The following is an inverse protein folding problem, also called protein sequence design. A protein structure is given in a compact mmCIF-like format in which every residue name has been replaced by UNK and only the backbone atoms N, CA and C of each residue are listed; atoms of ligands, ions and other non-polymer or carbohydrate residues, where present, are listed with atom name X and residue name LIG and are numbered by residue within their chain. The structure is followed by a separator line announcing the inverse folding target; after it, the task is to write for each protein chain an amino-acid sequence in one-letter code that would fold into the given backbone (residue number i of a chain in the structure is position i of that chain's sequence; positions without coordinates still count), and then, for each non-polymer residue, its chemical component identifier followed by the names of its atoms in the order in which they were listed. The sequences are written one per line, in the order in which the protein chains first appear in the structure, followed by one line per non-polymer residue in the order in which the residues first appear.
data_IF_758660791261
#
_entry.id   IF_758660791261
#
_cell.length_a   1.000
_cell.length_b   1.000
_cell.length_c   1.000
_cell.angle_alpha   90.00
_cell.angle_beta   90.00
_cell.angle_gamma   90.00
#
_symmetry.space_group_name_H-M   'P 1'
#
loop_
_entity.id
_entity.type
_entity.pdbx_description
1 polymer ?
#
# COMPACT_ATOMS: atom_id res chain seq x y z
N UNK A 1 -12.56 1.38 18.42
CA UNK A 1 -13.55 0.29 18.83
C UNK A 1 -13.60 -1.00 19.54
N UNK A 2 -13.13 -2.44 18.59
CA UNK A 2 -13.01 -3.75 19.48
C UNK A 2 -11.69 -3.37 20.37
N UNK A 3 -10.44 -2.59 20.30
CA UNK A 3 -9.80 -2.55 21.20
C UNK A 3 -9.67 -1.69 22.38
N UNK A 4 -10.63 -1.12 22.32
CA UNK A 4 -11.08 0.02 23.45
C UNK A 4 -12.33 -0.50 23.94
N UNK A 5 -13.21 -1.35 23.36
CA UNK A 5 -13.96 -2.30 24.17
C UNK A 5 -13.30 -3.38 25.03
N UNK A 6 -12.22 -4.04 24.24
CA UNK A 6 -11.53 -5.35 25.24
C UNK A 6 -10.34 -4.56 26.30
N UNK A 7 -10.10 -3.46 25.91
CA UNK A 7 -9.17 -2.75 27.26
C UNK A 7 -10.07 -2.27 28.09
N UNK A 8 -11.44 -1.99 27.86
CA UNK A 8 -12.53 -1.52 29.28
C UNK A 8 -12.86 -3.20 29.86
N UNK A 9 -13.19 -3.54 29.03
CA UNK A 9 -13.30 -5.16 29.67
C UNK A 9 -12.74 -5.94 30.37
N UNK A 10 -11.27 -5.50 30.13
CA UNK A 10 -10.13 -6.70 30.79
C UNK A 10 -10.25 -6.58 32.19
N UNK A 11 -10.36 -5.60 32.81
CA UNK A 11 -10.64 -5.07 34.32
C UNK A 11 -11.38 -6.20 35.06
N UNK A 12 -12.78 -6.28 34.10
CA UNK A 12 -14.32 -6.67 34.82
C UNK A 12 -14.28 -8.07 34.42
N UNK A 13 -13.36 -8.78 33.37
CA UNK A 13 -13.36 -10.05 32.65
C UNK A 13 -13.59 -11.30 34.11
N UNK A 14 -14.49 -12.42 33.77
CA UNK A 14 -14.05 -13.44 34.12
C UNK A 14 -12.83 -14.32 33.02
N UNK A 15 -11.77 -15.39 33.43
CA UNK A 15 -10.90 -16.06 33.23
C UNK A 15 -10.78 -16.08 31.47
N UNK A 16 -11.90 -16.84 31.12
CA UNK A 16 -12.35 -16.47 29.65
C UNK A 16 -12.42 -15.67 28.80
N UNK A 17 -12.82 -14.36 29.50
CA UNK A 17 -13.40 -13.09 29.15
C UNK A 17 -11.86 -11.96 28.83
N UNK A 18 -11.19 -12.57 29.86
CA UNK A 18 -9.66 -12.33 30.40
C UNK A 18 -8.62 -12.52 28.59
N UNK A 19 -8.88 -13.83 28.15
CA UNK A 19 -8.01 -14.23 27.37
C UNK A 19 -8.51 -13.73 26.10
N UNK A 20 -9.30 -13.34 25.88
CA UNK A 20 -10.38 -12.64 24.79
C UNK A 20 -9.41 -10.97 24.35
N UNK A 21 -9.64 -10.13 25.90
CA UNK A 21 -9.28 -9.23 25.90
C UNK A 21 -7.77 -9.08 26.04
N UNK A 22 -7.29 -9.58 26.19
CA UNK A 22 -5.84 -9.53 26.16
C UNK A 22 -5.48 -10.04 24.51
N UNK A 23 -6.14 -11.22 24.18
CA UNK A 23 -5.16 -11.48 22.34
C UNK A 23 -5.97 -10.55 21.64
N UNK A 24 -7.04 -9.53 21.74
CA UNK A 24 -7.58 -8.59 21.30
C UNK A 24 -6.45 -7.47 21.57
N UNK A 25 -5.40 -7.05 22.36
CA UNK A 25 -4.54 -5.84 22.42
C UNK A 25 -3.46 -6.57 21.73
N UNK A 26 -2.92 -7.43 22.83
CA UNK A 26 -1.67 -8.11 21.44
C UNK A 26 -1.76 -8.10 20.15
N UNK A 27 -3.04 -8.44 19.78
CA UNK A 27 -3.05 -8.32 18.32
C UNK A 27 -2.73 -6.61 17.43
N UNK A 28 -3.05 -5.62 18.13
CA UNK A 28 -3.27 -4.61 17.26
C UNK A 28 -1.75 -3.82 16.68
N UNK A 29 -1.11 -4.28 17.47
CA UNK A 29 0.64 -3.97 16.67
C UNK A 29 0.38 -4.82 15.28
N UNK A 30 0.27 -6.20 15.60
CA UNK A 30 0.89 -7.13 14.53
C UNK A 30 -0.75 -6.73 13.47
N UNK A 31 -1.92 -6.85 13.80
CA UNK A 31 -2.60 -6.51 12.57
C UNK A 31 -2.24 -5.08 11.77
N UNK A 32 -1.90 -4.17 12.95
CA UNK A 32 -0.98 -2.64 12.01
C UNK A 32 -0.47 -2.83 11.50
N UNK A 33 0.30 -3.37 11.78
CA UNK A 33 1.91 -3.77 10.70
C UNK A 33 1.74 -4.41 9.35
N UNK A 34 1.05 -5.43 9.50
CA UNK A 34 0.29 -5.78 8.65
C UNK A 34 -0.85 -5.57 7.52
N UNK A 35 -1.66 -4.49 7.95
CA UNK A 35 -2.34 -3.65 7.41
C UNK A 35 -1.14 -2.77 6.76
N UNK A 36 -0.32 -1.64 7.17
CA UNK A 36 0.91 -0.86 6.68
C UNK A 36 1.24 -1.84 5.21
N UNK A 37 1.81 -3.14 5.25
CA UNK A 37 2.11 -4.14 4.01
C UNK A 37 1.15 -4.05 3.10
N UNK A 38 0.25 -4.54 3.35
CA UNK A 38 -0.82 -4.24 2.27
C UNK A 38 -1.32 -3.47 1.37
N UNK A 39 -1.65 -2.79 2.07
CA UNK A 39 -1.57 -0.78 1.25
C UNK A 39 -0.42 -0.37 0.65
N UNK A 40 0.78 -0.73 1.37
CA UNK A 40 1.87 0.29 0.53
C UNK A 40 2.62 -0.80 -0.31
N UNK A 41 2.63 -2.02 0.06
CA UNK A 41 3.42 -2.55 -1.31
C UNK A 41 2.71 -3.42 -2.18
N UNK A 42 3.02 -3.00 -3.10
CA UNK A 42 2.60 -3.41 -4.54
C UNK A 42 2.23 -4.99 -4.37
N UNK A 43 3.25 -6.31 -3.79
CA UNK A 43 2.82 -6.92 -4.27
C UNK A 43 3.39 -8.15 -2.85
N UNK A 44 2.71 -8.60 -1.44
CA UNK A 44 3.37 -9.00 -0.85
C UNK A 44 3.89 -10.27 -1.39
N UNK A 45 5.45 -10.23 -1.35
CA UNK A 45 7.09 -11.41 -1.52
C UNK A 45 6.06 -12.61 -0.08
N UNK A 46 6.10 -13.56 -0.97
CA UNK A 46 5.32 -15.01 -0.12
C UNK A 46 6.85 -14.92 1.07
N UNK A 47 6.61 -14.99 2.65
CA UNK A 47 6.80 -15.08 3.79
C UNK A 47 8.12 -14.05 4.20
N UNK A 48 6.88 -13.00 4.41
CA UNK A 48 7.75 -11.88 5.61
C UNK A 48 7.99 -12.50 6.91
N UNK A 49 8.94 -12.45 7.12
CA UNK A 49 9.64 -12.86 8.43
C UNK A 49 8.88 -12.60 9.83
N UNK A 50 8.37 -11.03 9.35
CA UNK A 50 7.82 -10.56 10.34
C UNK A 50 6.28 -11.48 10.30
N UNK A 51 5.52 -11.90 9.85
CA UNK A 51 4.48 -12.94 9.92
C UNK A 51 4.79 -14.06 11.85
N UNK A 52 5.43 -14.39 11.35
CA UNK A 52 6.18 -15.01 12.55
C UNK A 52 6.27 -14.51 13.69
N UNK A 53 7.07 -13.40 13.48
CA UNK A 53 7.13 -12.87 14.91
C UNK A 53 5.58 -11.88 15.07
N UNK A 54 4.65 -11.62 14.24
CA UNK A 54 3.38 -11.29 14.63
C UNK A 54 2.36 -11.99 15.17
N UNK A 55 3.00 -13.63 14.92
CA UNK A 55 2.32 -14.77 15.95
C UNK A 55 2.72 -14.69 17.12
N UNK A 56 3.98 -15.12 17.08
CA UNK A 56 4.68 -14.57 18.23
C UNK A 56 4.51 -13.84 19.18
N UNK A 57 4.26 -12.52 18.96
CA UNK A 57 3.81 -11.46 20.02
C UNK A 57 2.32 -11.63 20.48
N UNK A 58 1.57 -12.26 19.08
CA UNK A 58 -0.05 -12.37 19.97
C UNK A 58 0.05 -13.80 21.26
N UNK A 59 1.03 -14.59 20.36
CA UNK A 59 0.48 -16.31 21.24
C UNK A 59 1.17 -16.46 22.96
N UNK A 60 2.39 -15.90 22.14
CA UNK A 60 3.34 -15.62 23.99
C UNK A 60 2.45 -15.77 24.70
N UNK A 61 2.05 -13.70 24.45
CA UNK A 61 1.19 -13.87 26.32
C UNK A 61 0.05 -14.45 26.66
N UNK A 62 -0.73 -15.00 25.48
CA UNK A 62 -1.56 -15.94 25.59
C UNK A 62 -1.56 -17.28 26.02
N UNK A 63 -0.36 -17.68 25.85
CA UNK A 63 -0.15 -19.30 26.72
C UNK A 63 0.39 -19.14 27.74
N UNK A 64 1.18 -17.67 28.54
CA UNK A 64 1.53 -17.23 29.50
C UNK A 64 -0.46 -17.21 30.44
N UNK A 65 -1.02 -16.48 30.02
CA UNK A 65 -2.17 -16.66 30.59
C UNK A 65 -3.22 -17.95 30.77
N UNK A 66 -3.28 -18.93 29.82
CA UNK A 66 -3.58 -20.20 30.03
C UNK A 66 -2.77 -20.93 30.94
N UNK A 67 -1.63 -21.25 30.84
CA UNK A 67 -0.48 -21.88 31.82
C UNK A 67 -0.57 -21.55 33.37
N UNK A 68 -0.25 -20.35 33.93
CA UNK A 68 0.00 -19.61 34.48
C UNK A 68 -0.89 -18.70 35.11
N UNK A 69 -2.25 -18.01 34.45
CA UNK A 69 -3.01 -17.65 35.24
C UNK A 69 -2.60 -15.91 35.07
N UNK A 70 -2.81 -15.37 36.60
CA UNK A 70 -2.62 -14.09 36.96
C UNK A 70 -1.47 -14.33 37.78
N UNK A 71 -0.79 -16.09 38.05
CA UNK A 71 0.63 -16.67 38.76
C UNK A 71 1.83 -16.52 37.98
N UNK A 72 3.42 -15.78 38.72
CA UNK A 72 4.54 -16.00 38.27
C UNK A 72 4.46 -17.48 37.40
N UNK A 73 5.41 -16.96 36.21
CA UNK A 73 6.22 -18.27 35.69
C UNK A 73 7.06 -19.62 36.21
N UNK A 74 7.14 -18.92 37.76
CA UNK A 74 8.60 -19.54 38.51
C UNK A 74 9.92 -19.40 37.94
N UNK A 75 10.41 -18.80 36.19
CA UNK A 75 10.99 -19.14 36.06
C UNK A 75 11.52 -17.48 35.38
N UNK A 76 12.36 -16.95 35.79
CA UNK A 76 12.90 -15.08 35.02
C UNK A 76 13.18 -15.68 33.84
N UNK A 77 13.33 -16.49 33.11
CA UNK A 77 13.46 -16.61 31.42
C UNK A 77 11.93 -17.03 30.95
N UNK A 78 11.35 -17.63 31.63
CA UNK A 78 10.12 -17.95 30.60
C UNK A 78 8.89 -16.95 30.96
N UNK A 79 9.27 -16.12 32.20
CA UNK A 79 8.58 -14.57 32.41
C UNK A 79 9.21 -13.59 31.01
N UNK A 80 10.26 -13.74 31.15
CA UNK A 80 11.13 -13.14 29.65
C UNK A 80 10.50 -13.46 28.20
N UNK A 81 10.84 -14.73 28.36
CA UNK A 81 10.44 -15.03 27.21
C UNK A 81 8.83 -15.25 26.66
N UNK A 82 7.76 -14.94 27.56
CA UNK A 82 6.31 -15.21 27.24
C UNK A 82 5.86 -13.74 27.21
N UNK A 83 6.64 -12.63 28.25
CA UNK A 83 5.67 -11.58 28.54
C UNK A 83 6.81 -10.48 28.03
N UNK A 84 7.77 -10.85 28.22
CA UNK A 84 8.87 -9.50 27.92
C UNK A 84 9.23 -9.21 26.75
N UNK A 85 9.90 -9.92 25.81
CA UNK A 85 10.45 -10.18 24.57
C UNK A 85 8.69 -10.11 23.39
N UNK A 86 8.08 -10.83 23.95
CA UNK A 86 7.11 -10.45 22.83
C UNK A 86 6.57 -8.62 22.66
N UNK A 87 6.70 -8.16 24.15
CA UNK A 87 6.68 -6.88 24.15
C UNK A 87 7.41 -5.47 22.69
N UNK A 88 8.40 -6.56 22.90
CA UNK A 88 9.90 -6.16 22.03
C UNK A 88 9.26 -5.73 20.57
N UNK A 89 8.86 -7.64 20.23
CA UNK A 89 8.74 -7.80 19.04
C UNK A 89 7.31 -6.85 18.64
N UNK A 90 6.40 -6.53 19.39
CA UNK A 90 5.29 -5.52 19.34
C UNK A 90 6.15 -4.09 18.63
N UNK A 91 7.06 -3.47 20.02
CA UNK A 91 7.46 -1.75 19.25
C UNK A 91 8.21 -2.22 17.70
N UNK A 92 9.01 -3.47 17.44
CA UNK A 92 9.45 -3.81 16.02
C UNK A 92 8.89 -3.26 14.73
N UNK A 93 7.58 -4.26 14.93
CA UNK A 93 6.50 -4.65 14.26
C UNK A 93 6.17 -2.94 14.11
N UNK A 94 5.61 -2.05 14.78
CA UNK A 94 5.05 -1.04 14.50
C UNK A 94 6.03 0.05 14.07
N UNK A 95 7.42 0.28 14.24
CA UNK A 95 8.28 0.60 13.72
C UNK A 95 8.76 0.01 12.32
N UNK A 96 8.64 -1.06 12.18
CA UNK A 96 8.67 -1.63 10.39
C UNK A 96 7.55 -1.19 9.94
N UNK A 97 6.46 -1.21 10.15
CA UNK A 97 4.86 -0.55 9.61
C UNK A 97 5.29 0.61 9.23
N UNK A 98 5.34 1.40 10.29
CA UNK A 98 5.67 3.45 9.94
C UNK A 98 6.75 3.38 9.14
N UNK A 99 7.59 2.36 8.88
CA UNK A 99 8.73 2.63 8.06
C UNK A 99 8.61 2.50 6.66
N UNK A 100 7.65 1.16 6.36
CA UNK A 100 6.85 1.08 5.34
C UNK A 100 6.30 2.11 4.66
N UNK A 101 5.63 2.77 6.00
CA UNK A 101 4.82 4.04 5.36
C UNK A 101 5.28 5.26 4.88
N UNK A 102 6.65 5.66 5.58
CA UNK A 102 7.48 6.80 5.22
C UNK A 102 8.20 6.61 4.13
N UNK A 103 8.89 4.68 3.80
CA UNK A 103 9.55 4.73 2.45
C UNK A 103 8.12 4.76 1.36
N UNK A 104 7.10 4.66 0.98
CA UNK A 104 6.40 4.50 -0.10
C UNK A 104 5.56 5.18 -0.27
N UNK A 105 5.33 6.09 0.82
CA UNK A 105 4.01 7.03 0.49
C UNK A 105 4.35 7.91 -0.76
N UNK A 106 5.96 7.46 -1.23
CA UNK A 106 6.11 8.96 -2.33
C UNK A 106 5.65 7.95 -3.67
N UNK A 107 5.49 6.62 -3.10
CA UNK A 107 5.02 5.64 -4.95
C UNK A 107 3.30 5.88 -5.11
N UNK A 108 3.00 6.53 -4.40
CA UNK A 108 1.49 6.76 -4.78
C UNK A 108 1.19 8.09 -5.79
N UNK A 109 0.62 8.33 -6.90
CA UNK A 109 0.34 9.25 -7.84
C UNK A 109 -0.84 9.77 -7.20
N UNK A 110 -1.88 9.62 -6.32
CA UNK A 110 -3.07 10.08 -6.29
C UNK A 110 -2.77 11.20 -4.73
N UNK A 111 -2.66 12.71 -5.22
CA UNK A 111 -2.26 13.14 -3.71
C UNK A 111 -2.97 13.18 -2.93
N UNK A 112 -4.69 13.14 -2.88
CA UNK A 112 -5.57 12.91 -1.70
C UNK A 112 -5.42 11.87 -1.65
N UNK A 113 -5.48 10.85 -2.17
CA UNK A 113 -5.37 9.25 -1.37
C UNK A 113 -4.14 9.31 -0.79
N UNK A 114 -3.08 9.86 -1.16
CA UNK A 114 -1.75 9.63 -0.91
C UNK A 114 -1.61 10.26 0.95
N UNK A 115 -1.95 11.57 0.43
CA UNK A 115 -2.39 12.05 1.60
C UNK A 115 -3.14 11.67 2.86
N UNK A 116 -4.26 11.43 2.41
CA UNK A 116 -5.12 10.70 3.86
C UNK A 116 -4.60 9.23 4.39
N UNK A 117 -3.90 8.01 2.87
CA UNK A 117 -3.53 7.04 3.88
C UNK A 117 -2.58 7.17 4.35
N UNK A 118 -1.26 7.96 4.28
CA UNK A 118 -0.68 8.37 5.26
C UNK A 118 -0.42 8.85 6.17
N UNK A 119 -1.40 10.13 6.23
CA UNK A 119 -1.28 10.51 7.59
C UNK A 119 -2.07 9.28 8.88
N UNK A 120 -3.43 8.73 8.08
CA UNK A 120 -4.08 8.26 8.75
C UNK A 120 -3.15 6.70 9.55
N UNK A 121 -2.84 6.19 8.57
CA UNK A 121 -1.88 4.95 9.09
C UNK A 121 -0.52 5.41 10.05
N UNK A 122 0.34 6.72 9.60
CA UNK A 122 1.15 7.25 10.55
C UNK A 122 0.70 7.58 11.76
N UNK A 123 -0.80 8.27 12.00
CA UNK A 123 -1.13 8.96 13.01
C UNK A 123 -1.60 7.51 14.11
N UNK A 124 -2.25 6.92 13.19
CA UNK A 124 -2.69 5.48 14.20
C UNK A 124 -1.41 4.54 14.14
N UNK A 125 -0.10 4.47 13.23
CA UNK A 125 0.65 4.02 14.13
C UNK A 125 1.72 4.78 15.31
N UNK A 126 1.56 6.29 15.51
CA UNK A 126 2.15 7.22 16.33
C UNK A 126 1.15 6.44 17.47
N UNK A 127 0.27 6.63 17.73
CA UNK A 127 -0.71 6.63 18.70
C UNK A 127 -0.75 4.61 19.27
N UNK A 128 -0.42 3.76 18.25
CA UNK A 128 -0.56 2.54 18.67
C UNK A 128 0.93 2.47 19.48
N UNK A 129 1.91 3.27 18.93
CA UNK A 129 3.30 3.15 19.83
C UNK A 129 3.37 3.97 20.72
N UNK A 130 2.18 4.98 21.31
CA UNK A 130 2.09 5.79 22.32
C UNK A 130 1.46 4.73 23.45
N UNK A 131 0.16 4.28 23.22
CA UNK A 131 -0.16 3.26 23.77
C UNK A 131 0.48 1.93 24.54
N UNK A 132 1.15 1.74 23.47
CA UNK A 132 1.79 0.16 23.98
C UNK A 132 2.82 0.45 24.97
N UNK A 133 3.81 1.93 24.70
CA UNK A 133 4.74 2.59 25.76
C UNK A 133 3.66 3.04 27.08
N UNK A 134 3.10 3.35 27.32
CA UNK A 134 2.29 3.87 28.71
C UNK A 134 1.68 3.23 28.96
N UNK A 135 1.28 1.55 28.70
CA UNK A 135 0.94 0.54 29.28
C UNK A 135 2.78 0.02 30.30
N UNK A 136 3.86 0.19 29.26
CA UNK A 136 4.77 -0.57 30.15
C UNK A 136 5.38 0.59 31.31
N UNK A 137 5.39 2.03 30.72
CA UNK A 137 6.19 2.65 31.13
C UNK A 137 5.27 3.78 32.52
N UNK A 138 4.22 3.54 32.01
CA UNK A 138 3.38 4.94 33.11
C UNK A 138 2.26 3.55 33.75
N UNK A 139 2.19 3.60 35.29
CA UNK A 139 1.35 3.35 36.49
C UNK A 139 0.39 4.13 35.92
N UNK A 140 -0.27 4.90 35.00
CA UNK A 140 -1.66 5.50 35.05
C UNK A 140 -2.42 4.32 35.77
N UNK A 141 -3.34 5.23 36.53
CA UNK A 141 -4.92 4.69 36.78
C UNK A 141 -5.61 4.57 35.41
N UNK A 142 -6.30 3.65 35.35
CA UNK A 142 -7.39 3.10 35.01
C UNK A 142 -7.93 4.08 33.43
N UNK A 143 -8.51 4.93 34.61
CA UNK A 143 -9.06 6.04 33.94
C UNK A 143 -8.05 7.40 32.79
N UNK A 144 -6.86 7.05 33.05
CA UNK A 144 -5.60 7.79 32.71
C UNK A 144 -5.46 7.10 30.96
N UNK A 145 -5.66 6.34 31.03
CA UNK A 145 -5.22 4.97 30.28
C UNK A 145 -6.71 5.54 29.32
N UNK A 146 -7.84 5.28 29.53
CA UNK A 146 -8.91 5.60 28.82
C UNK A 146 -9.38 6.82 28.07
N UNK A 147 -8.56 7.91 28.80
CA UNK A 147 -8.53 9.29 28.44
C UNK A 147 -7.87 9.42 27.35
N UNK A 148 -6.77 8.64 27.63
CA UNK A 148 -5.76 8.70 25.76
C UNK A 148 -6.27 7.88 25.24
N UNK A 149 -6.91 7.15 25.19
CA UNK A 149 -7.28 5.89 23.87
C UNK A 149 -8.08 7.04 23.59
N UNK A 150 -9.30 7.66 23.91
CA UNK A 150 -9.99 8.75 23.95
C UNK A 150 -9.68 9.87 22.70
N UNK A 151 -8.49 10.12 22.97
CA UNK A 151 -7.89 11.58 22.72
C UNK A 151 -7.31 11.09 21.64
N UNK A 152 -6.57 9.84 21.40
CA UNK A 152 -6.16 9.19 20.27
C UNK A 152 -7.20 9.00 19.04
N UNK A 153 -8.35 8.20 19.46
CA UNK A 153 -9.41 8.16 18.39
C UNK A 153 -10.14 9.41 18.46
N UNK A 154 -10.41 10.46 19.34
CA UNK A 154 -10.74 11.53 18.48
C UNK A 154 -9.77 12.23 17.21
N UNK A 155 -8.37 12.24 17.45
CA UNK A 155 -7.57 13.01 16.50
C UNK A 155 -7.79 12.09 15.28
N UNK A 156 -7.86 10.60 15.49
CA UNK A 156 -7.89 9.75 14.37
C UNK A 156 -9.10 10.34 13.82
N UNK A 157 -10.02 10.28 14.11
CA UNK A 157 -11.42 11.18 13.39
C UNK A 157 -11.75 11.91 13.36
N UNK A 158 -11.09 12.98 13.21
CA UNK A 158 -10.52 14.57 12.91
C UNK A 158 -9.53 14.61 11.76
N UNK A 159 -8.53 13.63 11.80
CA UNK A 159 -8.08 13.01 10.81
C UNK A 159 -8.54 12.58 9.36
N UNK A 160 -9.52 11.54 9.47
CA UNK A 160 -10.62 10.80 9.15
C UNK A 160 -11.51 11.72 8.16
N UNK A 161 -11.67 13.01 8.84
CA UNK A 161 -12.77 13.91 8.38
C UNK A 161 -11.80 15.21 7.85
N UNK A 162 -10.91 15.43 8.07
CA UNK A 162 -10.01 16.66 7.82
C UNK A 162 -9.77 15.90 5.96
N UNK A 163 -9.38 14.98 6.15
CA UNK A 163 -8.75 14.28 4.52
C UNK A 163 -9.83 13.77 3.68
N UNK A 164 -11.29 14.04 4.31
CA UNK A 164 -12.47 13.74 3.64
C UNK A 164 -13.43 15.72 3.33
N UNK A 165 -12.58 16.18 3.05
CA UNK A 165 -13.05 17.94 2.72
C UNK A 165 -14.15 18.17 1.75
N UNK A 166 -14.35 16.78 0.92
CA UNK A 166 -15.92 17.05 0.10
C UNK A 166 -17.28 15.95 0.59
N UNK A 167 -17.08 15.66 2.32
CA UNK A 167 -18.43 14.76 2.34
C UNK A 167 -19.42 14.98 3.61
N UNK A 168 -18.10 15.86 4.41
CA UNK A 168 -18.98 16.19 5.68
C UNK A 168 -19.41 17.93 5.60
N UNK A 169 -18.80 18.74 5.20
CA UNK A 169 -18.75 19.95 4.89
C UNK A 169 -18.76 20.46 3.62
N UNK A 170 -19.68 20.01 2.81
CA UNK A 170 -19.87 20.49 1.34
C UNK A 170 -18.88 21.36 0.54
N UNK A 171 -17.66 21.74 0.71
CA UNK A 171 -17.04 21.75 -0.68
C UNK A 171 -17.04 21.49 -1.34
N UNK A 172 -17.83 21.03 -2.24
CA UNK A 172 -17.21 20.93 -3.68
C UNK A 172 -16.21 21.05 -4.08
N UNK A 173 -15.15 20.23 -4.54
CA UNK A 173 -14.05 20.22 -5.49
C UNK A 173 -14.63 21.94 -6.34
N UNK A 174 -14.21 22.51 -6.97
CA UNK A 174 -14.69 23.44 -7.87
C UNK A 174 -14.74 22.45 -9.20
N UNK A 175 -16.12 22.11 -9.39
CA UNK A 175 -16.38 21.25 -10.21
C UNK A 175 -15.88 22.34 -11.33
N UNK A 176 -15.41 22.27 -12.16
CA UNK A 176 -15.33 22.62 -13.52
C UNK A 176 -16.77 23.55 -13.66
N UNK A 177 -16.98 24.58 -13.57
CA UNK A 177 -17.91 25.12 -13.77
C UNK A 177 -18.26 24.79 -15.29
N UNK A 178 -19.60 24.24 -15.34
CA UNK A 178 -20.36 23.91 -16.10
C UNK A 178 -21.21 25.03 -16.58
N UNK A 179 -20.50 26.37 -16.20
CA UNK A 179 -21.23 27.53 -17.57
C UNK A 179 -21.37 27.13 -18.73
N UNK A 180 -22.47 27.33 -18.56
CA UNK A 180 -23.79 27.25 -20.11
C UNK A 180 -23.18 27.67 -20.67
N UNK A 181 -22.47 27.32 -21.07
CA UNK A 181 -21.92 27.95 -22.89
C UNK A 181 -22.07 26.42 -23.30
N UNK A 182 -22.31 26.66 -24.86
CA UNK A 182 -22.67 25.69 -25.88
C UNK A 182 -22.05 24.52 -25.47
N UNK A 183 -22.28 23.36 -26.53
CA UNK A 183 -21.43 22.38 -26.93
C UNK A 183 -19.62 22.72 -27.48
N UNK A 184 -18.67 23.41 -26.70
CA UNK A 184 -17.50 24.12 -26.80
C UNK A 184 -16.66 22.83 -27.59
N UNK A 185 -16.26 23.00 -28.72
CA UNK A 185 -15.14 22.67 -29.13
C UNK A 185 -14.06 22.18 -28.23
N UNK A 186 -13.61 20.80 -27.86
CA UNK A 186 -12.76 20.40 -27.24
C UNK A 186 -11.38 21.90 -27.55
N UNK A 187 -11.03 22.29 -26.40
CA UNK A 187 -10.01 23.08 -25.56
C UNK A 187 -8.59 22.57 -26.72
N UNK A 188 -8.24 23.91 -28.06
CA UNK A 188 -7.43 22.99 -28.27
C UNK A 188 -6.11 23.47 -27.93
N UNK A 189 -5.94 23.71 -26.82
CA UNK A 189 -4.63 23.56 -25.89
C UNK A 189 -5.10 21.91 -25.27
N UNK A 190 -6.14 21.86 -25.03
CA UNK A 190 -6.25 19.72 -24.26
C UNK A 190 -5.62 19.16 -25.31
N UNK A 191 -6.16 19.45 -26.75
CA UNK A 191 -6.68 18.64 -27.51
C UNK A 191 -4.88 18.68 -28.76
N UNK A 192 -3.86 19.91 -27.90
CA UNK A 192 -2.67 20.04 -28.79
C UNK A 192 -1.90 19.00 -27.47
N UNK A 193 -2.11 19.35 -26.30
CA UNK A 193 -1.11 18.48 -25.53
C UNK A 193 -1.35 16.43 -25.55
N UNK A 194 -2.76 16.56 -25.69
CA UNK A 194 -3.17 15.25 -26.00
C UNK A 194 -2.23 14.11 -27.64
N UNK A 195 -2.38 15.02 -28.60
CA UNK A 195 -1.90 14.99 -29.60
C UNK A 195 -0.28 14.52 -29.32
N UNK A 196 0.53 15.55 -28.24
CA UNK A 196 1.83 15.38 -28.26
C UNK A 196 2.31 14.16 -27.64
N UNK A 197 1.16 13.81 -26.43
CA UNK A 197 1.34 12.57 -25.81
C UNK A 197 1.78 11.80 -27.05
N UNK A 198 0.17 10.97 -27.23
CA UNK A 198 0.18 10.10 -28.75
C UNK A 198 1.01 9.85 -29.57
N UNK A 199 1.78 11.10 -30.03
CA UNK A 199 2.73 11.01 -30.81
C UNK A 199 3.96 10.69 -30.16
N UNK A 200 4.27 11.01 -29.12
CA UNK A 200 5.38 10.27 -28.24
C UNK A 200 5.61 8.66 -28.44
N UNK A 201 4.04 8.44 -27.91
CA UNK A 201 3.98 6.94 -28.06
C UNK A 201 4.26 6.05 -29.06
N UNK A 202 3.35 6.97 -30.27
CA UNK A 202 3.67 6.23 -31.73
C UNK A 202 5.44 6.12 -32.20
N UNK A 203 6.13 6.94 -31.57
CA UNK A 203 7.61 6.55 -32.05
C UNK A 203 7.76 6.15 -31.03
N UNK A 204 7.42 5.56 -29.78
CA UNK A 204 8.05 3.93 -29.33
C UNK A 204 8.97 4.99 -28.19
N UNK A 205 8.50 6.13 -27.60
CA UNK A 205 9.19 6.63 -26.37
C UNK A 205 9.63 5.85 -25.38
N UNK A 206 8.60 4.83 -24.92
CA UNK A 206 7.59 3.91 -24.12
C UNK A 206 8.95 3.09 -24.22
N UNK A 207 9.78 2.68 -25.40
CA UNK A 207 11.11 1.43 -25.58
C UNK A 207 11.97 2.09 -24.81
N UNK A 208 12.62 3.30 -24.29
CA UNK A 208 13.16 3.65 -23.70
C UNK A 208 13.76 3.22 -22.28
N UNK A 209 14.52 2.91 -22.33
CA UNK A 209 15.62 2.16 -21.07
C UNK A 209 15.52 2.91 -19.95
N UNK A 210 14.75 3.01 -18.79
CA UNK A 210 15.11 4.03 -17.52
C UNK A 210 14.62 4.75 -17.52
N UNK A 211 13.18 5.20 -18.91
CA UNK A 211 12.46 6.12 -18.73
C UNK A 211 11.70 6.25 -17.37
N UNK A 212 11.55 7.81 -17.33
CA UNK A 212 10.96 8.13 -16.10
C UNK A 212 9.88 9.45 -16.51
N UNK A 213 8.94 9.68 -15.32
CA UNK A 213 8.18 10.37 -15.90
C UNK A 213 9.05 11.82 -16.09
N UNK A 214 9.88 12.56 -15.31
CA UNK A 214 10.79 13.64 -15.87
C UNK A 214 11.16 13.55 -17.08
N UNK A 215 11.61 12.81 -17.63
CA UNK A 215 12.82 12.07 -18.85
C UNK A 215 11.45 12.54 -19.90
N UNK A 216 9.99 11.59 -19.37
CA UNK A 216 9.09 11.69 -20.20
C UNK A 216 8.28 13.30 -20.63
N UNK A 217 8.08 13.53 -19.77
CA UNK A 217 7.60 14.97 -19.88
C UNK A 217 8.49 16.01 -20.24
N UNK A 218 9.56 16.14 -19.96
CA UNK A 218 10.56 16.83 -20.51
C UNK A 218 10.49 16.72 -22.40
N UNK A 219 10.61 15.27 -22.27
CA UNK A 219 10.48 15.08 -24.12
C UNK A 219 9.14 15.40 -24.71
N UNK A 220 8.07 15.74 -23.95
CA UNK A 220 6.79 15.90 -24.84
C UNK A 220 6.67 17.35 -24.68
N UNK A 221 7.48 17.88 -24.00
CA UNK A 221 7.79 19.38 -23.44
C UNK A 221 6.67 20.06 -22.63
N UNK A 222 5.94 18.99 -21.55
CA UNK A 222 4.96 19.77 -20.84
C UNK A 222 5.32 19.42 -19.65
N UNK A 223 4.67 20.10 -18.44
CA UNK A 223 5.58 20.28 -16.92
C UNK A 223 4.54 18.55 -16.25
N UNK A 224 5.93 18.32 -15.88
CA UNK A 224 5.15 16.99 -15.22
C UNK A 224 4.03 16.85 -14.64
N UNK A 225 3.57 17.51 -13.75
CA UNK A 225 1.86 17.75 -13.08
C UNK A 225 1.05 17.33 -14.13
N UNK A 226 1.26 18.20 -15.43
CA UNK A 226 0.49 18.42 -16.62
C UNK A 226 0.35 16.66 -16.97
N UNK A 227 1.28 16.31 -17.34
CA UNK A 227 1.30 15.22 -18.01
C UNK A 227 1.01 13.41 -17.23
N UNK A 228 1.32 14.35 -15.83
CA UNK A 228 0.69 13.33 -14.72
C UNK A 228 -0.72 12.92 -14.95
N UNK A 229 -1.42 14.18 -14.91
CA UNK A 229 -2.66 14.72 -14.82
C UNK A 229 -3.60 14.38 -16.25
N UNK A 230 -2.48 14.08 -17.18
CA UNK A 230 -3.05 13.40 -18.83
C UNK A 230 -3.25 12.18 -18.55
N UNK A 231 -2.05 11.57 -17.77
CA UNK A 231 -2.36 9.88 -17.81
C UNK A 231 -3.11 9.09 -16.50
N UNK A 232 -3.17 10.47 -15.88
CA UNK A 232 -4.35 9.61 -14.75
C UNK A 232 -5.89 9.81 -15.36
N UNK A 233 -6.41 10.97 -15.65
CA UNK A 233 -7.57 11.48 -15.74
C UNK A 233 -7.97 11.23 -16.86
N UNK A 234 -7.31 11.45 -18.08
CA UNK A 234 -7.61 11.45 -19.80
C UNK A 234 -7.58 9.63 -20.10
N UNK A 235 -6.68 9.26 -19.35
CA UNK A 235 -6.15 7.71 -19.44
C UNK A 235 -6.25 6.42 -19.15
N UNK A 236 -6.63 7.03 -17.61
CA UNK A 236 -7.08 6.15 -16.80
C UNK A 236 -6.04 5.31 -16.41
N UNK A 237 -4.94 5.68 -16.47
CA UNK A 237 -3.46 4.54 -15.93
C UNK A 237 -3.43 5.02 -13.62
N UNK A 238 -3.19 4.38 -13.41
CA UNK A 238 -2.71 4.79 -11.53
C UNK A 238 -1.54 5.33 -11.75
N UNK A 239 -0.44 5.04 -12.44
CA UNK A 239 0.84 5.01 -11.94
C UNK A 239 1.25 5.06 -13.58
N UNK A 240 2.89 6.04 -13.35
CA UNK A 240 3.23 5.97 -15.06
C UNK A 240 4.34 4.68 -15.49
N UNK A 241 5.05 3.74 -13.96
CA UNK A 241 5.03 2.85 -14.80
C UNK A 241 4.00 1.65 -15.54
N UNK A 242 2.48 2.06 -15.07
CA UNK A 242 1.54 1.07 -15.14
C UNK A 242 0.97 1.43 -16.61
N UNK A 243 1.22 2.76 -17.20
CA UNK A 243 1.30 3.33 -18.23
C UNK A 243 2.21 3.31 -19.14
N UNK A 244 3.27 3.26 -18.77
CA UNK A 244 4.53 2.60 -20.02
C UNK A 244 4.91 1.36 -19.95
N UNK A 245 4.43 0.04 -19.38
CA UNK A 245 4.33 -1.37 -19.02
C UNK A 245 2.91 -1.43 -20.13
N UNK A 246 1.86 -0.53 -20.11
CA UNK A 246 0.64 -1.22 -20.96
C UNK A 246 1.34 -0.92 -22.30
N UNK A 247 1.92 0.00 -22.95
CA UNK A 247 2.36 -0.18 -24.66
C UNK A 247 3.64 -0.98 -24.31
N UNK A 248 4.42 -1.07 -23.30
CA UNK A 248 5.52 -1.97 -24.11
C UNK A 248 5.10 -3.83 -24.46
N UNK A 249 4.10 -3.59 -23.36
CA UNK A 249 3.57 -5.28 -23.71
C UNK A 249 2.74 -5.66 -24.55
N UNK A 250 1.49 -4.61 -25.03
CA UNK A 250 1.02 -4.40 -26.33
C UNK A 250 2.00 -4.37 -27.31
N UNK A 251 3.42 -4.25 -27.14
CA UNK A 251 4.39 -4.01 -28.34
C UNK A 251 5.17 -5.74 -28.56
N UNK A 252 5.31 -5.90 -27.25
CA UNK A 252 5.98 -6.91 -26.94
C UNK A 252 4.86 -8.38 -27.46
N UNK A 253 4.08 -8.42 -27.07
CA UNK A 253 2.88 -9.44 -27.37
C UNK A 253 2.18 -9.25 -29.39
N UNK A 254 2.76 -8.29 -29.66
CA UNK A 254 3.10 -8.69 -30.86
C UNK A 254 4.20 -8.91 -31.38
N UNK A 255 5.22 -8.45 -31.07
CA UNK A 255 6.13 -8.84 -31.59
C UNK A 255 6.36 -10.72 -31.24
N UNK A 256 5.48 -10.93 -29.99
CA UNK A 256 6.21 -12.80 -29.85
C UNK A 256 4.64 -13.45 -30.76
N UNK A 257 4.08 -12.42 -31.54
CA UNK A 257 3.33 -13.43 -32.29
C UNK A 257 4.14 -13.39 -34.09
N UNK A 258 4.52 -11.82 -33.89
CA UNK A 258 4.97 -12.13 -35.59
C UNK A 258 6.50 -12.48 -35.90
N UNK A 259 7.12 -12.31 -34.78
CA UNK A 259 8.78 -13.18 -34.91
C UNK A 259 8.58 -14.57 -33.83
N UNK A 260 8.14 -15.67 -33.97
CA UNK A 260 8.06 -16.43 -33.58
C UNK A 260 9.88 -16.98 -33.07
N UNK A 261 10.25 -16.93 -33.77
CA UNK A 261 12.10 -17.26 -33.90
C UNK A 261 13.43 -16.40 -33.19
N UNK A 262 11.98 -15.65 -33.15
CA UNK A 262 12.93 -14.17 -31.84
C UNK A 262 13.14 -14.52 -30.59
N UNK A 263 14.55 -14.50 -29.60
CA UNK A 263 14.77 -14.73 -28.92
C UNK A 263 13.56 -13.69 -27.73
N UNK A 264 12.97 -14.83 -26.68
CA UNK A 264 12.39 -13.38 -25.97
C UNK A 264 13.09 -12.62 -25.08
N UNK A 265 13.84 -12.66 -25.08
CA UNK A 265 15.38 -11.62 -23.99
C UNK A 265 15.63 -11.05 -25.25
N UNK A 266 15.70 -11.02 -26.35
CA UNK A 266 15.62 -9.67 -27.30
C UNK A 266 14.19 -8.65 -27.32
N UNK A 267 13.36 -9.56 -27.54
CA UNK A 267 12.00 -8.88 -27.53
C UNK A 267 12.02 -8.27 -26.16
N UNK A 268 12.18 -8.38 -24.90
CA UNK A 268 12.66 -7.64 -23.32
C UNK A 268 13.05 -6.35 -23.53
N UNK A 269 14.65 -6.88 -24.35
CA UNK A 269 15.08 -5.44 -24.00
C UNK A 269 14.70 -4.51 -24.84
N UNK A 270 14.20 -4.60 -26.20
CA UNK A 270 13.75 -3.67 -27.28
C UNK A 270 12.79 -3.08 -26.71
N UNK A 271 11.62 -3.38 -26.04
CA UNK A 271 10.88 -3.47 -25.55
C UNK A 271 11.51 -2.08 -23.56
N UNK A 272 12.63 -1.85 -23.57
CA UNK A 272 13.09 -1.21 -22.75
C UNK A 272 13.02 -2.00 -21.35
N UNK A 273 12.99 -2.94 -20.97
CA UNK A 273 13.16 -3.75 -19.87
C UNK A 273 14.69 -3.84 -19.59
N UNK A 274 14.78 -3.67 -18.50
CA UNK A 274 16.88 -3.79 -18.06
C UNK A 274 16.77 -5.06 -18.04
N UNK A 275 15.86 -5.83 -17.84
CA UNK A 275 16.82 -7.55 -17.43
C UNK A 275 15.03 -8.39 -17.68
N UNK A 276 15.30 -9.62 -18.44
CA UNK A 276 14.32 -10.40 -18.74
C UNK A 276 13.25 -10.68 -17.58
N UNK A 277 14.00 -10.73 -16.57
CA UNK A 277 13.44 -11.21 -15.40
C UNK A 277 12.43 -10.20 -14.73
N UNK A 278 12.43 -9.27 -15.21
CA UNK A 278 11.81 -7.55 -15.14
C UNK A 278 10.79 -7.62 -15.94
N UNK A 279 11.09 -8.36 -16.89
CA UNK A 279 9.61 -8.95 -18.07
C UNK A 279 9.13 -9.67 -17.90
N UNK A 280 9.36 -10.90 -17.30
CA UNK A 280 8.23 -11.96 -17.24
C UNK A 280 7.86 -11.63 -16.17
N UNK A 281 7.93 -10.93 -15.17
CA UNK A 281 7.48 -10.33 -13.70
C UNK A 281 6.46 -9.53 -14.63
N UNK A 282 6.66 -8.54 -15.19
CA UNK A 282 5.60 -7.39 -15.48
C UNK A 282 4.46 -8.48 -16.45
N UNK A 283 5.10 -8.80 -17.75
CA UNK A 283 4.25 -9.86 -18.54
C UNK A 283 3.09 -10.45 -17.79
N UNK A 284 3.95 -11.70 -16.67
CA UNK A 284 2.72 -12.32 -16.17
C UNK A 284 1.70 -11.60 -15.24
N UNK A 285 1.68 -10.78 -14.45
CA UNK A 285 1.48 -9.85 -13.81
C UNK A 285 0.16 -8.74 -14.08
N UNK A 286 0.54 -8.73 -15.80
CA UNK A 286 -0.52 -8.14 -16.70
C UNK A 286 -1.32 -9.18 -17.69
N UNK A 287 -0.83 -10.10 -17.92
CA UNK A 287 -1.65 -11.10 -18.52
C UNK A 287 -1.91 -12.55 -18.09
N UNK A 288 -1.20 -12.72 -17.11
CA UNK A 288 -1.61 -14.09 -16.07
C UNK A 288 -0.80 -14.66 -16.45
N UNK A 289 -0.18 -15.19 -17.44
CA UNK A 289 0.73 -16.09 -18.01
C UNK A 289 2.06 -16.03 -18.62
N UNK A 290 3.39 -16.75 -18.69
CA UNK A 290 4.22 -16.23 -19.52
C UNK A 290 4.57 -15.89 -20.50
N UNK A 291 6.02 -15.00 -20.89
CA UNK A 291 5.78 -15.01 -22.91
C UNK A 291 5.85 -15.92 -23.29
N UNK A 292 6.44 -17.57 -23.08
CA UNK A 292 6.27 -18.18 -23.38
C UNK A 292 5.40 -19.22 -23.40
N UNK A 293 4.34 -18.95 -22.53
CA UNK A 293 3.31 -19.74 -22.96
C UNK A 293 2.29 -18.53 -24.08
N UNK A 294 2.30 -17.48 -23.76
CA UNK A 294 1.76 -16.75 -24.51
C UNK A 294 1.93 -16.91 -26.57
N UNK A 295 3.78 -17.08 -26.43
CA UNK A 295 3.99 -17.40 -27.79
C UNK A 295 3.47 -19.10 -28.28
N UNK A 296 3.85 -19.98 -27.33
CA UNK A 296 3.07 -21.37 -27.54
C UNK A 296 1.26 -21.60 -27.82
N UNK A 297 0.57 -20.39 -27.07
CA UNK A 297 -1.20 -20.32 -27.05
C UNK A 297 -1.18 -19.53 -28.72
N UNK A 298 -0.19 -18.83 -29.02
CA UNK A 298 -0.69 -18.01 -30.46
C UNK A 298 0.04 -18.72 -31.94
N UNK A 299 0.81 -19.85 -31.18
CA UNK A 299 1.21 -20.61 -32.56
C UNK A 299 0.07 -22.05 -32.96
N UNK A 300 -0.68 -22.24 -31.58
CA UNK A 300 -1.92 -23.24 -31.47
C UNK A 300 -3.08 -22.74 -32.48
N UNK A 301 -3.46 -21.58 -32.44
CA UNK A 301 -4.51 -21.09 -32.86
C UNK A 301 -4.61 -20.63 -34.91
N UNK A 302 -3.19 -21.16 -34.97
CA UNK A 302 -2.75 -20.70 -36.68
C UNK A 302 -3.21 -22.43 -37.63
N UNK A 303 -3.23 -23.55 -36.96
CA UNK A 303 -3.09 -24.47 -36.93
C UNK A 303 -4.35 -25.45 -37.77
N UNK A 304 -5.52 -24.37 -36.75
CA UNK A 304 -6.99 -25.31 -36.74
C UNK A 304 -7.72 -24.67 -37.95
#
# INVERSE_FOLDING_TARGET
MLAVGAFLLHPLAEDGVRLITQSIRTAIPALFWWLCIETFTDRPKRFRWGVGFALYSVLAPAIHLVTFGSTDAGSPVLHRLLIGLPQLVEYGLILTGLGVVLYHWRDDLIPTRRRLRGWLLGFAGVIILTQVALEQWVEAGQIGKLLLADIALIAIACLLLTGRTGVLLGHASPQPQLTNNEPAEPDLEISRERRALNQAIQNGLYRQEGLTLATFARAIKLPEYKTRQLINQELGFRNFPDFVNHYRLADACRHLKETPDEPITTIALDMGFRSVSSFNRVFKEHLGMTPTQYRKAGASAGEA
#
